data_IF_839467423068
#
_entry.id   IF_839467423068
#
_cell.length_a   1.000
_cell.length_b   1.000
_cell.length_c   1.000
_cell.angle_alpha   90.00
_cell.angle_beta   90.00
_cell.angle_gamma   90.00
#
_symmetry.space_group_name_H-M   'P 1'
#
loop_
_entity.id
_entity.type
_entity.pdbx_description
1 polymer ?
#
# COMPACT_ATOMS: atom_id res chain seq x y z
N UNK A 1 30.88 32.17 -40.22
CA UNK A 1 31.00 30.92 -39.33
C UNK A 1 31.97 31.28 -38.11
N UNK A 2 32.66 32.65 -37.58
CA UNK A 2 33.10 32.69 -36.56
C UNK A 2 32.12 33.52 -35.94
N UNK A 3 31.34 34.44 -36.34
CA UNK A 3 30.19 34.67 -36.05
C UNK A 3 28.98 33.92 -35.25
N UNK A 4 28.87 32.80 -36.11
CA UNK A 4 28.31 31.58 -35.52
C UNK A 4 29.12 30.89 -34.13
N UNK A 5 29.82 30.72 -34.64
CA UNK A 5 30.60 30.25 -33.39
C UNK A 5 30.75 31.07 -31.78
N UNK A 6 31.00 32.39 -32.39
CA UNK A 6 30.88 33.58 -31.15
C UNK A 6 29.51 33.31 -30.28
N UNK A 7 28.78 33.12 -31.11
CA UNK A 7 27.28 33.37 -30.23
C UNK A 7 26.85 31.48 -30.16
N UNK A 8 27.54 30.97 -30.39
CA UNK A 8 27.50 29.22 -29.75
C UNK A 8 28.23 29.43 -28.41
N UNK A 9 29.25 29.88 -29.01
CA UNK A 9 30.32 30.03 -27.06
C UNK A 9 29.43 30.62 -26.23
N UNK A 10 29.19 31.75 -26.30
CA UNK A 10 28.21 32.40 -25.28
C UNK A 10 26.80 32.35 -25.40
N UNK A 11 26.02 31.57 -25.63
CA UNK A 11 24.95 30.61 -25.40
C UNK A 11 25.33 29.52 -24.68
N UNK A 12 26.32 28.96 -24.42
CA UNK A 12 27.09 27.59 -23.60
C UNK A 12 27.46 28.30 -22.61
N UNK A 13 28.11 29.81 -22.39
CA UNK A 13 28.63 30.61 -21.69
C UNK A 13 27.46 30.93 -20.85
N UNK A 14 26.44 31.41 -21.42
CA UNK A 14 25.12 31.80 -20.54
C UNK A 14 24.40 31.21 -19.66
N UNK A 15 24.28 29.43 -20.47
CA UNK A 15 23.67 28.22 -19.61
C UNK A 15 24.61 27.80 -18.79
N UNK A 16 25.58 27.72 -18.58
CA UNK A 16 26.53 27.05 -18.08
C UNK A 16 26.37 28.32 -16.88
N UNK A 17 26.56 29.84 -16.98
CA UNK A 17 26.69 30.80 -15.72
C UNK A 17 25.13 30.11 -14.93
N UNK A 18 24.21 30.16 -16.11
CA UNK A 18 22.95 30.07 -15.30
C UNK A 18 22.57 29.12 -14.53
N UNK A 19 22.95 28.12 -15.08
CA UNK A 19 22.94 26.20 -14.02
C UNK A 19 23.84 26.92 -13.29
N UNK A 20 25.06 27.55 -12.67
CA UNK A 20 25.93 27.75 -11.49
C UNK A 20 24.98 28.68 -10.88
N UNK A 21 24.46 30.05 -11.04
CA UNK A 21 23.77 30.37 -10.44
C UNK A 21 22.40 30.00 -9.88
N UNK A 22 21.99 29.34 -10.60
CA UNK A 22 20.85 28.67 -10.03
C UNK A 22 21.04 27.33 -8.62
N UNK A 23 22.26 26.27 -9.05
CA UNK A 23 23.06 25.59 -8.55
C UNK A 23 23.69 26.08 -7.26
N UNK A 24 23.66 27.35 -7.14
CA UNK A 24 24.17 28.03 -5.55
C UNK A 24 22.60 28.67 -4.93
N UNK A 25 22.00 29.31 -5.80
CA UNK A 25 20.61 29.88 -5.17
C UNK A 25 19.48 28.60 -4.71
N UNK A 26 19.46 27.42 -5.50
CA UNK A 26 18.81 26.43 -4.85
C UNK A 26 19.86 25.68 -3.78
N UNK A 27 19.34 25.30 -2.63
CA UNK A 27 20.03 24.77 -1.51
C UNK A 27 20.28 23.55 -2.41
N UNK A 28 21.52 23.13 -2.60
CA UNK A 28 21.76 21.53 -2.61
C UNK A 28 20.91 20.87 -2.06
N UNK A 29 19.98 19.43 -1.89
CA UNK A 29 18.84 19.26 -1.55
C UNK A 29 19.39 18.78 -0.21
N UNK A 30 18.60 19.19 1.24
CA UNK A 30 19.18 18.84 2.50
C UNK A 30 19.91 17.39 2.16
N UNK A 31 20.65 17.17 2.30
CA UNK A 31 21.17 15.54 2.56
C UNK A 31 19.97 14.78 2.91
N UNK A 32 19.21 13.64 1.85
CA UNK A 32 18.51 12.91 2.22
C UNK A 32 18.94 12.02 3.43
N UNK A 33 18.35 12.73 4.59
CA UNK A 33 18.79 12.53 5.61
C UNK A 33 18.50 10.60 5.45
N UNK A 34 19.25 9.42 5.88
CA UNK A 34 19.07 8.28 5.52
C UNK A 34 17.60 7.81 5.62
N UNK A 35 17.20 7.45 4.51
CA UNK A 35 15.68 7.11 4.85
C UNK A 35 15.06 6.35 5.85
N UNK A 36 14.34 7.34 6.86
CA UNK A 36 14.06 6.99 8.15
C UNK A 36 13.11 6.00 7.61
N UNK A 37 13.52 4.98 7.98
CA UNK A 37 12.60 3.40 7.95
C UNK A 37 11.07 3.86 8.17
N UNK A 38 10.16 4.00 6.61
CA UNK A 38 9.17 3.68 7.11
C UNK A 38 8.64 2.81 7.90
N UNK A 39 9.00 2.61 9.12
CA UNK A 39 8.25 1.02 9.91
C UNK A 39 7.41 2.23 10.91
N UNK A 40 6.11 2.64 10.65
CA UNK A 40 5.02 2.61 11.65
C UNK A 40 5.42 2.68 12.64
N UNK A 41 5.94 3.29 13.39
CA UNK A 41 5.97 3.16 14.93
C UNK A 41 4.89 3.64 14.93
N UNK A 42 4.05 2.68 15.39
CA UNK A 42 2.74 2.97 16.00
C UNK A 42 2.42 3.48 17.16
N UNK A 43 1.94 4.58 17.55
CA UNK A 43 1.72 5.29 18.14
C UNK A 43 0.61 4.68 19.42
N UNK A 44 0.03 4.34 18.67
CA UNK A 44 -1.11 3.91 19.30
C UNK A 44 -1.27 2.80 20.19
N UNK A 45 -1.44 2.79 21.81
CA UNK A 45 -1.63 2.09 22.32
C UNK A 45 -2.55 0.66 22.29
N UNK A 46 -0.99 -0.57 22.10
CA UNK A 46 -2.22 -1.83 21.44
C UNK A 46 -2.75 -2.81 22.98
N UNK A 47 -1.88 -2.83 24.19
CA UNK A 47 -2.44 -2.94 25.22
C UNK A 47 -3.66 -2.36 25.91
N UNK A 48 -3.85 -1.28 25.60
CA UNK A 48 -5.21 -0.72 26.14
C UNK A 48 -6.22 -0.21 25.46
N UNK A 49 -7.52 0.50 25.83
CA UNK A 49 -8.42 1.01 25.07
C UNK A 49 -7.87 2.31 24.84
N UNK A 50 -8.13 3.02 23.24
CA UNK A 50 -7.53 4.03 22.46
C UNK A 50 -8.63 5.22 23.11
N UNK A 51 -8.44 6.60 23.86
CA UNK A 51 -8.51 7.44 24.27
C UNK A 51 -8.15 8.87 23.35
N UNK A 52 -9.02 9.84 23.31
CA UNK A 52 -9.40 10.83 22.73
C UNK A 52 -8.43 11.30 22.42
N UNK A 53 -7.11 11.70 23.31
CA UNK A 53 -5.98 11.72 23.24
C UNK A 53 -4.74 11.04 22.24
N UNK A 54 -5.08 9.69 22.27
CA UNK A 54 -4.13 9.06 21.33
C UNK A 54 -4.36 9.18 19.85
N UNK A 55 -5.40 8.96 19.83
CA UNK A 55 -6.24 9.48 18.31
C UNK A 55 -5.77 11.24 17.65
N UNK A 56 -6.08 12.02 18.66
CA UNK A 56 -5.13 13.32 18.37
C UNK A 56 -4.04 13.43 17.97
N UNK A 57 -2.93 12.64 18.66
CA UNK A 57 -1.60 12.55 18.50
C UNK A 57 -1.14 11.45 17.60
N UNK A 58 -2.28 11.19 16.46
CA UNK A 58 -1.66 10.20 15.49
C UNK A 58 -1.06 11.37 14.26
N UNK A 59 0.03 10.16 14.01
CA UNK A 59 0.82 10.40 12.57
C UNK A 59 0.14 9.88 11.61
N UNK A 60 -0.68 9.58 10.89
CA UNK A 60 -0.71 9.09 9.63
C UNK A 60 0.07 9.11 8.32
N UNK A 61 0.86 8.21 7.84
CA UNK A 61 1.20 8.48 6.43
C UNK A 61 0.52 8.93 5.43
N UNK A 62 1.12 9.70 4.83
CA UNK A 62 0.89 9.68 3.68
C UNK A 62 0.65 8.83 2.44
N UNK A 63 -0.38 8.44 2.23
CA UNK A 63 -0.13 7.35 1.08
C UNK A 63 -1.07 7.75 -0.07
N UNK A 64 -0.89 7.64 -1.51
CA UNK A 64 -1.31 8.28 -3.06
C UNK A 64 -2.13 7.94 -3.49
N UNK A 65 -3.35 6.56 -3.07
CA UNK A 65 -4.47 5.75 -2.51
C UNK A 65 -5.53 6.23 -2.01
N UNK A 66 -6.27 7.55 -2.56
CA UNK A 66 -7.53 7.69 -2.84
C UNK A 66 -8.29 7.93 -1.93
N UNK A 67 -7.72 8.02 -0.40
CA UNK A 67 -7.98 8.89 0.57
C UNK A 67 -7.92 10.34 0.32
N UNK A 68 -8.70 11.53 0.85
CA UNK A 68 -7.99 12.82 0.41
C UNK A 68 -7.92 13.37 2.11
N UNK A 69 -6.37 13.64 2.03
CA UNK A 69 -6.06 14.07 3.50
C UNK A 69 -6.84 14.69 4.52
N UNK A 70 -7.37 16.30 3.82
CA UNK A 70 -8.03 16.75 4.18
C UNK A 70 -9.76 16.13 5.11
N UNK A 71 -10.55 15.58 4.01
CA UNK A 71 -11.64 14.69 4.68
C UNK A 71 -11.59 13.38 5.38
N UNK A 72 -9.36 12.83 5.60
CA UNK A 72 -9.48 11.98 6.87
C UNK A 72 -9.64 12.72 8.19
N UNK A 73 -8.28 14.18 7.65
CA UNK A 73 -8.49 15.14 9.72
C UNK A 73 -9.20 15.38 10.04
N UNK A 74 -10.74 15.86 8.83
CA UNK A 74 -11.79 15.68 9.52
C UNK A 74 -12.80 15.20 10.18
N UNK A 75 -12.56 13.99 9.40
CA UNK A 75 -13.22 12.31 10.20
C UNK A 75 -12.42 12.25 11.71
N UNK A 76 -11.43 12.58 11.68
CA UNK A 76 -10.41 11.97 12.95
C UNK A 76 -10.73 12.97 13.91
N UNK A 77 -10.72 14.10 13.33
CA UNK A 77 -11.29 15.63 14.61
C UNK A 77 -12.52 14.98 15.02
N UNK A 78 -13.59 14.78 14.45
CA UNK A 78 -15.22 14.02 14.66
C UNK A 78 -15.02 12.98 15.59
N UNK A 79 -13.79 12.08 15.30
CA UNK A 79 -13.54 11.06 16.28
C UNK A 79 -13.36 11.10 17.62
N UNK A 80 -12.03 12.27 17.51
CA UNK A 80 -11.64 12.89 18.98
C UNK A 80 -12.81 13.31 19.92
N UNK A 81 -13.94 14.17 19.42
CA UNK A 81 -15.15 14.65 19.99
C UNK A 81 -15.89 13.49 20.13
N UNK A 82 -16.31 12.68 19.85
CA UNK A 82 -17.27 11.90 20.15
C UNK A 82 -16.73 10.83 20.96
N UNK A 83 -15.30 10.36 20.95
CA UNK A 83 -14.32 9.66 22.03
C UNK A 83 -14.57 10.37 23.31
N UNK A 84 -14.47 11.68 23.02
CA UNK A 84 -13.96 12.41 24.88
C UNK A 84 -15.79 12.49 25.34
N UNK A 85 -17.01 12.28 24.17
CA UNK A 85 -18.27 12.51 25.10
C UNK A 85 -18.85 11.45 25.36
N UNK A 86 -18.00 9.87 24.82
CA UNK A 86 -18.26 8.96 25.14
C UNK A 86 -17.73 8.48 26.37
N UNK A 87 -16.58 8.96 26.67
CA UNK A 87 -15.78 8.51 27.75
C UNK A 87 -15.72 9.29 29.33
N UNK A 88 -16.76 10.58 28.93
CA UNK A 88 -17.33 11.33 29.75
C UNK A 88 -19.01 10.68 30.54
N UNK A 89 -19.52 10.24 29.22
CA UNK A 89 -20.68 9.40 29.45
C UNK A 89 -20.43 8.14 30.82
N UNK A 90 -19.31 7.22 30.34
CA UNK A 90 -18.75 6.35 30.41
C UNK A 90 -18.21 6.38 32.16
N UNK A 91 -17.47 7.82 32.19
CA UNK A 91 -17.22 8.19 33.57
C UNK A 91 -18.99 8.44 34.26
N UNK A 92 -19.45 9.14 33.82
CA UNK A 92 -20.90 9.71 34.68
C UNK A 92 -21.40 8.17 35.10
N UNK A 93 -21.33 7.08 34.49
CA UNK A 93 -22.49 5.87 34.89
C UNK A 93 -21.56 5.12 35.08
N UNK A 94 -20.35 5.07 35.13
CA UNK A 94 -19.74 3.91 35.52
C UNK A 94 -19.54 4.63 37.46
N UNK A 95 -20.01 6.00 37.87
CA UNK A 95 -19.96 6.15 39.35
C UNK A 95 -18.39 6.31 39.39
N UNK A 96 -18.13 6.16 41.25
CA UNK A 96 -16.76 6.25 42.05
C UNK A 96 -16.24 4.44 41.63
N UNK A 97 -16.68 3.85 41.19
CA UNK A 97 -16.49 1.91 41.09
C UNK A 97 -15.07 2.07 39.87
N UNK A 98 -14.04 1.80 41.22
CA UNK A 98 -12.95 1.38 40.31
C UNK A 98 -12.92 0.39 39.12
N UNK A 99 -12.18 0.82 38.31
CA UNK A 99 -12.32 0.24 36.74
C UNK A 99 -11.24 -0.77 36.73
N UNK A 100 -11.50 -1.83 37.52
CA UNK A 100 -11.19 -3.14 37.59
C UNK A 100 -11.30 -3.84 36.20
N UNK A 101 -12.43 -3.97 35.98
CA UNK A 101 -13.50 -5.06 35.20
C UNK A 101 -13.95 -5.03 33.41
N UNK A 102 -13.48 -4.04 33.14
CA UNK A 102 -13.79 -3.97 31.44
C UNK A 102 -12.31 -4.08 30.89
N UNK A 103 -11.35 -4.33 30.90
CA UNK A 103 -9.65 -4.31 30.53
C UNK A 103 -9.77 -5.19 29.51
N UNK A 104 -10.61 -6.37 29.81
CA UNK A 104 -10.06 -7.20 28.90
C UNK A 104 -10.97 -7.80 28.26
N UNK A 105 -11.75 -7.53 27.72
CA UNK A 105 -13.07 -7.78 26.27
C UNK A 105 -12.98 -7.13 25.33
N UNK A 106 -12.43 -6.15 25.07
CA UNK A 106 -11.90 -5.29 23.05
C UNK A 106 -10.75 -5.13 22.64
N UNK A 107 -9.57 -6.05 23.47
CA UNK A 107 -8.41 -6.41 23.35
C UNK A 107 -8.70 -7.60 22.18
N UNK A 108 -8.68 -6.93 20.91
CA UNK A 108 -8.51 -7.54 19.49
C UNK A 108 -7.00 -7.56 19.46
N UNK A 109 -6.85 -9.18 19.15
CA UNK A 109 -4.79 -9.40 18.88
C UNK A 109 -5.09 -8.84 17.59
N UNK A 110 -3.74 -7.42 17.07
CA UNK A 110 -3.42 -6.89 16.64
C UNK A 110 -2.30 -8.10 16.05
N UNK A 111 -2.68 -9.46 15.12
CA UNK A 111 -1.34 -9.86 14.51
C UNK A 111 -0.70 -8.85 13.31
N UNK A 112 0.28 -8.99 13.70
CA UNK A 112 1.51 -7.86 13.07
C UNK A 112 1.15 -8.57 11.54
N UNK A 113 0.37 -7.27 10.74
CA UNK A 113 -0.82 -6.79 9.25
C UNK A 113 0.67 -6.85 8.79
N UNK A 114 1.72 -6.99 8.92
CA UNK A 114 2.82 -6.42 7.29
C UNK A 114 2.89 -7.95 6.98
N UNK A 115 2.70 -9.46 7.60
CA UNK A 115 3.23 -10.59 6.97
C UNK A 115 1.82 -10.92 5.80
N UNK A 116 1.95 -10.21 4.86
CA UNK A 116 1.21 -11.47 3.50
C UNK A 116 1.81 -12.80 3.79
N UNK A 117 0.85 -13.85 3.90
CA UNK A 117 1.59 -15.45 3.82
C UNK A 117 1.85 -15.37 2.64
N UNK A 118 3.22 -15.91 2.34
CA UNK A 118 3.49 -16.08 1.29
C UNK A 118 2.71 -17.11 0.14
N UNK A 119 2.05 -18.24 0.75
CA UNK A 119 1.41 -19.27 0.99
C UNK A 119 0.21 -19.27 -0.40
N UNK A 120 0.08 -17.97 -0.93
CA UNK A 120 -0.84 -17.62 -1.86
C UNK A 120 -0.25 -17.50 -3.17
N UNK A 121 1.45 -16.98 -3.09
CA UNK A 121 1.74 -16.71 -4.55
C UNK A 121 2.12 -18.26 -5.06
N UNK A 122 2.71 -19.47 -4.00
CA UNK A 122 2.93 -20.56 -4.95
C UNK A 122 1.30 -21.25 -5.12
N UNK A 123 0.33 -20.94 -4.82
CA UNK A 123 -1.43 -21.30 -5.18
C UNK A 123 -1.83 -20.75 -6.49
N UNK A 124 -0.95 -19.51 -6.85
CA UNK A 124 -1.20 -19.04 -8.30
C UNK A 124 -0.54 -19.78 -9.08
N UNK A 125 0.67 -20.02 -9.15
CA UNK A 125 1.70 -21.10 -9.78
C UNK A 125 1.51 -22.17 -9.88
N UNK A 126 0.75 -22.84 -8.83
CA UNK A 126 0.43 -24.31 -8.82
C UNK A 126 -1.28 -24.50 -9.47
N UNK A 127 -2.32 -23.35 -9.74
CA UNK A 127 -3.55 -23.64 -10.60
C UNK A 127 -3.06 -23.53 -11.78
N UNK A 128 -2.13 -22.44 -12.45
CA UNK A 128 -1.06 -22.28 -13.67
C UNK A 128 -1.28 -23.66 -14.60
N UNK A 129 -0.24 -24.39 -13.62
CA UNK A 129 0.59 -25.50 -13.84
C UNK A 129 -0.61 -27.05 -13.74
N UNK A 130 -1.43 -26.82 -13.12
CA UNK A 130 -2.52 -27.60 -12.87
C UNK A 130 -3.43 -27.30 -14.56
N UNK A 131 -3.59 -26.19 -14.72
CA UNK A 131 -4.83 -26.32 -16.21
C UNK A 131 -3.90 -26.52 -17.20
N UNK A 132 -2.35 -25.99 -17.21
CA UNK A 132 -1.68 -26.77 -18.31
C UNK A 132 -1.42 -28.70 -18.24
N UNK A 133 -1.67 -28.93 -17.52
CA UNK A 133 -1.53 -30.44 -17.33
C UNK A 133 -2.79 -31.27 -18.05
N UNK A 134 -3.90 -30.11 -17.63
CA UNK A 134 -5.41 -31.05 -18.25
C UNK A 134 -5.22 -30.45 -19.82
N UNK A 135 -4.84 -29.39 -20.11
CA UNK A 135 -4.68 -29.42 -21.47
C UNK A 135 -3.99 -30.16 -22.26
N UNK A 136 -3.04 -30.63 -21.30
CA UNK A 136 -2.07 -31.38 -21.99
C UNK A 136 -2.54 -32.79 -22.76
N UNK A 137 -3.09 -33.34 -21.15
CA UNK A 137 -4.24 -34.64 -21.52
C UNK A 137 -5.13 -34.85 -22.57
N UNK A 138 -6.01 -33.35 -22.66
CA UNK A 138 -6.98 -33.06 -23.76
C UNK A 138 -6.04 -33.28 -24.84
N UNK A 139 -5.79 -32.79 -25.24
CA UNK A 139 -4.33 -32.79 -26.81
C UNK A 139 -4.53 -34.38 -27.04
N UNK A 140 -3.87 -35.07 -26.12
CA UNK A 140 -3.41 -36.70 -26.16
C UNK A 140 -4.76 -37.49 -26.62
N UNK A 141 -6.13 -37.17 -25.95
CA UNK A 141 -7.05 -37.58 -25.81
C UNK A 141 -8.07 -37.49 -26.92
N UNK A 142 -7.82 -35.79 -27.74
CA UNK A 142 -8.27 -35.59 -29.08
C UNK A 142 -7.78 -36.52 -30.33
N UNK A 143 -6.20 -36.54 -30.03
CA UNK A 143 -5.02 -37.44 -31.55
C UNK A 143 -6.25 -39.03 -31.25
N UNK A 144 -6.98 -39.56 -30.15
CA UNK A 144 -7.44 -40.99 -30.49
C UNK A 144 -8.76 -40.89 -30.65
N UNK A 145 -9.07 -40.21 -31.38
CA UNK A 145 -10.54 -40.11 -31.69
C UNK A 145 -10.83 -40.22 -33.52
N UNK A 146 -10.05 -40.83 -34.57
CA UNK A 146 -10.06 -41.55 -35.84
C UNK A 146 -11.55 -41.96 -35.80
N UNK A 147 -12.88 -41.21 -36.23
CA UNK A 147 -13.61 -42.60 -37.01
C UNK A 147 -13.43 -43.35 -37.44
N UNK A 148 -14.22 -44.65 -37.63
CA UNK A 148 -14.24 -45.37 -38.36
C UNK A 148 -14.78 -44.98 -39.39
N UNK A 149 -14.53 -44.61 -40.88
CA UNK A 149 -15.28 -44.47 -42.03
C UNK A 149 -15.78 -45.61 -42.85
N UNK A 150 -16.79 -46.16 -42.70
CA UNK A 150 -17.46 -47.19 -43.83
C UNK A 150 -17.88 -46.39 -44.61
N UNK A 151 -17.56 -46.52 -46.17
CA UNK A 151 -17.93 -46.38 -47.19
C UNK A 151 -17.45 -47.02 -48.47
N UNK A 152 -17.67 -47.77 -49.33
CA UNK A 152 -17.16 -48.47 -50.50
C UNK A 152 -17.80 -49.94 -51.33
N UNK A 153 -19.29 -49.78 -51.39
CA UNK A 153 -19.32 -51.06 -52.01
C UNK A 153 -19.02 -50.85 -53.83
N UNK A 154 -18.49 -50.89 -54.74
CA UNK A 154 -18.41 -51.18 -55.99
C UNK A 154 -17.07 -52.20 -56.33
N UNK A 155 -17.55 -53.64 -56.72
CA UNK A 155 -17.49 -54.01 -58.38
C UNK A 155 -16.14 -54.78 -59.08
N UNK A 156 -16.74 -55.80 -59.25
CA UNK A 156 -15.47 -56.74 -59.39
C UNK A 156 -16.55 -58.03 -59.80
#
# INVERSE_FOLDING_TARGET
MLTLALYGLLAILLIGGLYVVAARLLPAGEQIAPPIRDEPIWALPAERSLVAADVAEVRLPVALRGYRFAETDLLLDRLVDELRARDEEIARLRGPYPAAATRSAFAVPFDDAGRFPESQREQGEQREQGEQREQGEQREQGEQAVPPAAHGRHEG
#
